data_IF_101677651822
#
_entry.id   IF_101677651822
#
_cell.length_a   1.000
_cell.length_b   1.000
_cell.length_c   1.000
_cell.angle_alpha   90.00
_cell.angle_beta   90.00
_cell.angle_gamma   90.00
#
_symmetry.space_group_name_H-M   'P 1'
#
loop_
_entity.id
_entity.type
_entity.pdbx_description
1 polymer ?
#
# COMPACT_ATOMS: atom_id res chain seq x y z
N UNK A 1 -6.00 18.85 27.41
CA UNK A 1 -7.15 17.06 27.12
C UNK A 1 -6.36 16.20 26.38
N UNK A 2 -6.48 14.67 26.61
CA UNK A 2 -5.77 13.85 26.59
C UNK A 2 -7.07 13.24 25.28
N UNK A 3 -6.34 13.08 24.28
CA UNK A 3 -7.39 12.87 22.56
C UNK A 3 -7.62 11.87 22.85
N UNK A 4 -8.69 11.27 22.78
CA UNK A 4 -9.66 9.68 22.34
C UNK A 4 -9.93 9.52 21.04
N UNK A 5 -9.84 8.31 21.67
CA UNK A 5 -9.05 7.44 20.47
C UNK A 5 -10.69 7.74 19.89
N UNK A 6 -11.06 7.69 18.02
CA UNK A 6 -12.17 7.67 17.63
C UNK A 6 -12.43 6.52 16.68
N UNK A 7 -13.62 5.74 17.03
CA UNK A 7 -13.84 4.36 16.50
C UNK A 7 -14.18 4.39 15.18
N UNK A 8 -15.14 5.59 14.59
CA UNK A 8 -15.31 5.73 13.38
C UNK A 8 -13.93 6.22 12.10
N UNK A 9 -13.27 6.09 12.74
CA UNK A 9 -11.29 6.56 12.38
C UNK A 9 -10.37 5.21 12.35
N UNK A 10 -11.27 4.16 12.94
CA UNK A 10 -10.34 3.08 13.42
C UNK A 10 -9.21 3.32 13.98
N UNK A 11 -9.33 4.23 14.87
CA UNK A 11 -7.80 4.44 15.53
C UNK A 11 -7.07 3.82 16.69
N UNK A 12 -6.30 3.05 16.20
CA UNK A 12 -5.42 2.41 17.04
C UNK A 12 -3.90 3.16 17.32
N UNK A 13 -2.97 3.70 18.18
CA UNK A 13 -2.37 4.46 18.60
C UNK A 13 -1.30 3.62 18.90
N UNK A 14 -0.13 3.32 17.92
CA UNK A 14 1.10 2.60 18.46
C UNK A 14 1.72 3.71 19.99
N UNK A 15 1.92 2.44 20.98
CA UNK A 15 2.86 3.41 21.97
C UNK A 15 3.86 2.11 22.57
N UNK A 16 4.06 1.20 21.86
CA UNK A 16 5.44 0.70 22.47
C UNK A 16 6.98 0.92 21.47
N UNK A 17 7.59 1.64 22.30
CA UNK A 17 8.79 2.28 21.64
C UNK A 17 9.99 1.35 20.97
N UNK A 18 9.86 0.11 21.82
CA UNK A 18 10.89 -1.11 20.78
C UNK A 18 10.49 -1.42 19.55
N UNK A 19 8.88 -1.26 19.34
CA UNK A 19 7.93 -1.37 18.03
C UNK A 19 8.67 -0.03 17.08
N UNK A 20 8.11 0.83 17.54
CA UNK A 20 8.63 2.19 17.03
C UNK A 20 10.33 2.29 16.75
N UNK A 21 11.11 2.21 17.37
CA UNK A 21 12.28 1.82 16.78
C UNK A 21 12.55 1.02 15.93
N UNK A 22 11.99 -0.15 15.92
CA UNK A 22 12.44 -1.13 14.98
C UNK A 22 11.73 -0.64 13.95
N UNK A 23 10.63 -0.20 13.38
CA UNK A 23 10.06 0.40 12.32
C UNK A 23 10.96 1.30 11.74
N UNK A 24 11.20 2.34 12.32
CA UNK A 24 12.30 3.98 11.98
C UNK A 24 13.52 2.93 11.86
N UNK A 25 14.25 1.74 12.35
CA UNK A 25 14.99 1.33 11.55
C UNK A 25 14.97 0.48 10.43
N UNK A 26 13.71 0.05 9.97
CA UNK A 26 13.40 -0.80 8.67
C UNK A 26 12.98 0.55 7.91
N UNK A 27 12.66 1.51 8.12
CA UNK A 27 12.34 3.01 7.07
C UNK A 27 13.87 3.80 7.12
N UNK A 28 14.95 3.84 7.69
CA UNK A 28 16.24 4.36 7.82
C UNK A 28 16.01 5.67 7.42
N UNK A 29 15.35 6.81 8.04
CA UNK A 29 15.11 8.26 7.59
C UNK A 29 16.11 9.01 7.81
N UNK A 30 16.92 9.45 6.78
CA UNK A 30 18.12 10.46 6.99
C UNK A 30 17.87 11.82 6.75
N UNK A 31 18.03 13.32 7.06
CA UNK A 31 18.14 14.15 6.88
C UNK A 31 18.50 14.67 5.15
N UNK A 32 16.91 15.29 5.08
CA UNK A 32 16.67 16.36 3.49
C UNK A 32 15.79 15.00 3.19
N UNK A 33 15.64 13.82 3.16
CA UNK A 33 14.53 12.91 1.83
C UNK A 33 13.03 13.33 2.58
N UNK A 34 12.54 13.32 1.42
CA UNK A 34 11.17 14.06 1.67
C UNK A 34 10.31 12.78 2.11
N UNK A 35 9.88 12.74 3.26
CA UNK A 35 9.25 12.03 3.87
C UNK A 35 7.47 12.32 4.10
N UNK A 36 6.67 11.17 3.82
CA UNK A 36 5.22 11.96 3.87
C UNK A 36 4.77 10.70 4.90
N UNK A 37 4.09 11.12 6.16
CA UNK A 37 3.43 10.68 7.35
C UNK A 37 2.30 10.47 6.70
N UNK A 38 1.55 9.05 6.61
CA UNK A 38 -0.13 8.96 6.32
C UNK A 38 -0.57 8.95 8.18
N UNK A 39 -1.50 9.78 8.49
CA UNK A 39 -2.28 9.23 9.59
C UNK A 39 -1.27 10.02 10.36
N UNK A 40 -0.91 10.81 11.11
CA UNK A 40 0.53 10.81 12.13
C UNK A 40 -0.43 10.43 13.73
N UNK A 41 -1.62 10.86 13.91
CA UNK A 41 -2.40 10.38 14.72
C UNK A 41 -1.33 11.37 15.95
N UNK A 42 -1.35 10.83 17.03
CA UNK A 42 -0.61 11.29 17.78
C UNK A 42 0.88 11.36 18.10
N UNK A 43 1.37 11.30 16.97
CA UNK A 43 3.06 11.80 16.75
C UNK A 43 3.68 10.29 17.05
N UNK A 44 3.25 9.27 17.70
CA UNK A 44 4.45 8.46 17.69
C UNK A 44 5.53 7.63 16.71
N UNK A 45 5.30 8.07 15.37
CA UNK A 45 6.28 7.97 15.26
C UNK A 45 6.74 9.21 13.65
N UNK A 46 5.74 10.30 13.70
CA UNK A 46 6.50 11.46 13.51
C UNK A 46 7.67 12.27 14.34
N UNK A 47 7.28 12.11 16.00
CA UNK A 47 8.50 12.48 16.88
C UNK A 47 10.07 11.84 16.14
N UNK A 48 10.19 11.19 16.64
CA UNK A 48 11.31 10.13 15.81
C UNK A 48 11.62 10.41 14.23
N UNK A 49 10.80 10.71 13.14
CA UNK A 49 11.21 10.95 11.88
C UNK A 49 11.54 12.29 11.69
N UNK A 50 10.72 13.02 12.60
CA UNK A 50 11.28 14.63 12.38
C UNK A 50 13.10 14.87 13.20
N UNK A 51 13.23 14.06 14.32
CA UNK A 51 14.10 14.04 14.79
C UNK A 51 15.76 13.74 14.33
N UNK A 52 15.63 13.27 13.49
CA UNK A 52 16.06 11.93 12.27
C UNK A 52 15.82 12.73 10.61
N UNK A 53 14.99 13.32 10.03
CA UNK A 53 15.30 13.80 9.05
C UNK A 53 15.34 15.71 8.44
N UNK A 54 14.32 15.61 9.71
CA UNK A 54 14.48 18.12 10.43
C UNK A 54 13.04 18.29 9.98
N UNK A 55 12.66 17.62 8.87
CA UNK A 55 10.99 17.99 8.45
C UNK A 55 10.63 16.89 7.88
N UNK A 56 9.04 17.01 8.13
CA UNK A 56 8.26 15.86 7.84
C UNK A 56 6.58 16.85 6.94
N UNK A 57 6.40 16.12 6.39
CA UNK A 57 5.10 16.29 5.69
C UNK A 57 4.20 15.36 6.09
N UNK A 58 3.01 15.39 6.67
CA UNK A 58 2.09 14.65 6.85
C UNK A 58 0.59 14.94 6.91
N UNK A 59 0.12 13.93 6.44
CA UNK A 59 -1.75 14.03 6.20
C UNK A 59 -2.38 13.43 7.29
N UNK A 60 -2.99 14.81 7.47
CA UNK A 60 -4.37 14.26 8.67
C UNK A 60 -5.61 14.43 8.55
N UNK A 61 -6.43 13.16 8.35
CA UNK A 61 -8.11 13.75 8.73
C UNK A 61 -9.07 14.15 9.25
N UNK A 62 -8.20 14.10 10.80
CA UNK A 62 -9.06 14.61 11.97
C UNK A 62 -8.31 15.74 12.14
N UNK A 63 -9.12 16.91 12.12
CA UNK A 63 -9.13 18.23 12.11
C UNK A 63 -8.41 18.80 13.07
N UNK A 64 -8.83 18.17 14.89
CA UNK A 64 -8.41 18.37 15.88
C UNK A 64 -6.66 18.08 15.82
N UNK A 65 -6.69 16.95 15.47
CA UNK A 65 -4.95 16.57 15.74
C UNK A 65 -4.19 17.61 14.53
N UNK A 66 -4.65 18.01 13.30
CA UNK A 66 -4.50 17.89 12.33
C UNK A 66 -3.82 20.04 13.07
N UNK A 67 -4.75 20.15 13.73
CA UNK A 67 -4.88 21.85 14.25
C UNK A 67 -3.67 21.72 15.38
N UNK A 68 -3.16 20.71 15.85
CA UNK A 68 -1.98 20.52 16.84
C UNK A 68 -0.64 20.49 16.34
N UNK A 69 -0.76 19.69 15.42
CA UNK A 69 0.35 19.19 14.45
C UNK A 69 0.62 20.60 13.52
N UNK A 70 0.08 21.46 13.14
CA UNK A 70 0.60 22.60 12.65
C UNK A 70 1.01 23.75 13.59
N UNK A 71 1.23 23.33 15.29
CA UNK A 71 1.55 24.34 16.14
C UNK A 71 3.59 23.87 16.08
N UNK A 72 3.76 22.81 14.94
CA UNK A 72 5.18 22.63 15.04
C UNK A 72 5.45 22.78 13.52
N UNK A 73 6.75 23.66 13.63
CA UNK A 73 7.11 24.22 12.58
C UNK A 73 8.20 23.46 11.83
N UNK A 74 8.23 22.55 11.82
CA UNK A 74 8.89 21.54 11.37
C UNK A 74 8.22 20.26 10.77
N UNK A 75 6.71 20.59 10.73
CA UNK A 75 5.21 20.11 10.05
C UNK A 75 5.11 20.64 9.05
N UNK A 76 4.71 20.12 7.94
CA UNK A 76 4.14 20.68 7.04
C UNK A 76 2.36 19.55 6.69
N UNK A 77 1.60 20.57 7.48
CA UNK A 77 0.27 19.62 7.58
C UNK A 77 -0.28 19.69 6.40
N UNK A 78 -0.69 18.71 5.85
CA UNK A 78 -2.02 18.61 4.64
C UNK A 78 -3.61 17.98 5.79
N UNK A 79 -4.37 18.88 5.95
CA UNK A 79 -5.56 18.79 6.71
C UNK A 79 -6.74 17.87 5.21
N UNK A 80 -6.63 16.97 4.89
CA UNK A 80 -7.79 15.77 3.66
C UNK A 80 -7.41 14.58 4.53
N UNK A 81 -8.30 14.11 3.55
CA UNK A 81 -8.60 12.42 2.85
C UNK A 81 -7.58 12.26 2.58
N UNK A 82 -6.45 11.15 2.70
CA UNK A 82 -5.62 10.62 2.08
C UNK A 82 -5.58 9.95 0.65
N UNK A 83 -7.27 9.37 0.47
CA UNK A 83 -7.42 9.13 -0.71
C UNK A 83 -7.70 10.81 -2.17
N UNK A 84 -7.90 11.86 -1.65
CA UNK A 84 -7.85 12.89 -2.51
C UNK A 84 -6.28 13.99 -2.58
N UNK A 85 -5.45 13.41 -2.01
CA UNK A 85 -3.98 13.71 -2.09
C UNK A 85 -3.52 13.44 -3.20
N UNK A 86 -3.19 13.97 -4.15
CA UNK A 86 -2.65 13.78 -5.37
C UNK A 86 -0.67 14.47 -4.88
N UNK A 87 -0.38 12.52 -4.86
CA UNK A 87 1.43 12.39 -5.02
C UNK A 87 1.84 12.57 -5.69
N UNK A 88 1.16 12.76 -6.64
CA UNK A 88 2.35 13.16 -8.18
C UNK A 88 2.44 14.87 -7.83
N UNK A 89 1.91 15.43 -7.94
CA UNK A 89 1.72 17.19 -7.13
C UNK A 89 2.50 17.47 -6.10
N UNK A 90 2.61 16.28 -5.47
CA UNK A 90 2.88 16.49 -4.27
C UNK A 90 4.37 16.39 -4.40
N UNK A 91 4.93 15.36 -4.90
CA UNK A 91 6.65 15.15 -5.48
C UNK A 91 6.68 16.16 -6.17
N UNK A 92 5.81 16.74 -7.32
CA UNK A 92 6.82 17.80 -7.29
C UNK A 92 7.26 19.30 -6.71
N UNK A 93 6.67 18.89 -5.86
CA UNK A 93 7.48 20.34 -4.90
C UNK A 93 8.21 20.37 -3.93
N UNK A 94 9.00 18.65 -4.21
CA UNK A 94 9.44 17.99 -3.23
C UNK A 94 11.61 17.76 -4.24
N UNK A 95 12.22 17.98 -3.79
CA UNK A 95 13.76 18.00 -4.42
C UNK A 95 14.21 16.30 -4.42
N UNK A 96 13.40 15.47 -4.37
CA UNK A 96 13.61 14.14 -3.95
C UNK A 96 12.78 13.32 -4.05
N UNK A 97 12.69 12.37 -4.57
CA UNK A 97 11.18 11.26 -4.84
C UNK A 97 10.74 10.82 -3.20
N UNK A 98 9.44 10.90 -3.20
CA UNK A 98 8.90 10.63 -1.70
C UNK A 98 8.95 9.10 -0.98
N UNK A 99 9.15 9.39 0.13
CA UNK A 99 9.10 8.08 0.91
C UNK A 99 7.63 8.02 1.80
N UNK A 100 6.76 6.85 1.79
CA UNK A 100 5.37 7.24 2.51
C UNK A 100 5.45 6.42 3.49
N UNK A 101 5.02 6.57 4.60
CA UNK A 101 5.39 5.58 5.79
C UNK A 101 4.00 6.69 6.70
N UNK A 102 3.38 5.14 7.43
CA UNK A 102 2.27 5.29 8.14
C UNK A 102 1.64 3.77 8.86
N UNK A 103 0.86 4.26 9.89
CA UNK A 103 0.26 3.31 10.47
C UNK A 103 -1.47 3.58 10.12
N UNK A 104 -1.60 2.75 8.93
CA UNK A 104 -2.66 3.27 8.55
C UNK A 104 -4.39 2.37 8.97
N UNK A 105 -5.19 3.04 8.79
CA UNK A 105 -6.71 3.22 9.17
C UNK A 105 -6.91 1.22 8.51
N UNK A 106 -7.30 0.39 9.05
CA UNK A 106 -7.72 -0.83 8.99
C UNK A 106 -8.34 -1.08 8.02
N UNK A 107 -9.59 -0.22 7.64
CA UNK A 107 -10.88 -0.03 6.80
C UNK A 107 -10.57 0.53 5.62
N UNK A 108 -9.49 1.22 5.61
CA UNK A 108 -9.28 2.31 4.28
C UNK A 108 -7.88 1.86 3.83
N UNK A 109 -7.23 0.80 4.29
CA UNK A 109 -5.69 0.32 3.92
C UNK A 109 -6.11 0.05 2.61
N UNK A 110 -6.33 -0.90 2.18
CA UNK A 110 -6.09 -1.49 0.51
C UNK A 110 -6.79 -0.41 -0.40
N UNK A 111 -7.88 0.44 0.06
CA UNK A 111 -8.08 1.94 -1.03
C UNK A 111 -6.72 2.79 -0.96
N UNK A 112 -6.06 3.04 0.44
CA UNK A 112 -4.54 3.98 -0.05
C UNK A 112 -3.68 3.09 -0.40
N UNK A 113 -3.46 1.31 -0.26
CA UNK A 113 -2.24 1.30 -1.50
C UNK A 113 -2.73 1.61 -2.92
N UNK A 114 -4.34 0.98 -3.55
CA UNK A 114 -4.26 1.06 -4.99
C UNK A 114 -4.49 2.70 -5.08
N UNK A 115 -4.72 3.82 -4.25
CA UNK A 115 -4.33 5.41 -4.55
C UNK A 115 -2.66 5.52 -5.26
N UNK A 116 -1.94 4.96 -3.70
CA UNK A 116 -0.38 5.27 -3.74
C UNK A 116 0.10 4.56 -5.44
N UNK A 117 -0.29 3.57 -5.97
CA UNK A 117 -0.31 2.69 -7.11
C UNK A 117 -0.12 3.85 -8.13
N UNK A 118 -0.93 4.41 -8.27
CA UNK A 118 -1.12 5.68 -9.41
C UNK A 118 -0.09 6.73 -9.26
N UNK A 119 0.84 6.80 -8.54
CA UNK A 119 1.60 7.77 -8.00
C UNK A 119 3.15 6.85 -7.67
N UNK A 120 2.96 5.65 -8.09
CA UNK A 120 4.33 4.67 -7.36
C UNK A 120 5.92 5.01 -8.55
N UNK A 121 5.66 5.99 -9.35
CA UNK A 121 6.45 6.25 -10.46
C UNK A 121 7.54 7.19 -9.65
N UNK A 122 7.05 8.52 -8.63
CA UNK A 122 7.40 9.19 -7.80
C UNK A 122 7.49 8.94 -6.31
N UNK A 123 7.68 7.76 -6.22
CA UNK A 123 7.57 7.42 -4.90
C UNK A 123 8.97 6.44 -4.95
N UNK A 124 9.94 6.93 -3.78
CA UNK A 124 11.13 5.76 -3.62
C UNK A 124 10.98 4.24 -2.86
N UNK A 125 10.11 4.68 -2.14
CA UNK A 125 9.63 3.45 -1.01
C UNK A 125 8.62 3.77 -0.39
N UNK A 126 7.82 2.53 0.39
CA UNK A 126 7.04 2.74 1.22
C UNK A 126 7.02 1.57 2.17
N UNK A 127 6.70 2.54 3.72
CA UNK A 127 6.73 1.59 4.83
C UNK A 127 5.31 1.79 5.66
N UNK A 128 4.73 0.31 5.51
CA UNK A 128 3.02 0.57 6.52
C UNK A 128 2.79 -0.50 7.28
N UNK A 129 2.30 0.04 8.54
CA UNK A 129 1.88 -1.06 9.65
C UNK A 129 0.29 -1.14 9.82
N UNK A 130 -0.35 -2.30 8.87
CA UNK A 130 -1.81 -2.87 8.59
C UNK A 130 -1.82 -4.31 9.46
N UNK A 131 -2.67 -4.66 8.69
CA UNK A 131 -3.13 -6.35 9.85
C UNK A 131 -2.50 -7.26 9.18
N UNK A 132 -1.68 -7.93 9.41
CA UNK A 132 -0.94 -9.03 9.47
C UNK A 132 -1.61 -10.26 8.18
N UNK A 133 -2.77 -10.56 8.25
CA UNK A 133 -3.59 -10.85 7.13
C UNK A 133 -3.25 -10.24 5.92
N UNK A 134 -3.82 -8.93 5.52
CA UNK A 134 -3.28 -8.03 4.58
C UNK A 134 -2.24 -8.14 4.23
N UNK A 135 -0.90 -7.92 5.08
CA UNK A 135 0.24 -8.04 4.60
C UNK A 135 0.74 -9.53 4.06
N UNK A 136 0.27 -10.32 4.49
CA UNK A 136 0.56 -11.82 3.96
C UNK A 136 -0.14 -11.87 2.29
N UNK A 137 -1.55 -11.28 2.36
CA UNK A 137 -1.91 -11.51 1.31
C UNK A 137 -1.17 -10.78 -0.06
N UNK A 138 -0.51 -9.79 0.30
CA UNK A 138 0.35 -8.27 -0.46
C UNK A 138 1.29 -9.33 -0.58
N UNK A 139 1.96 -9.89 0.12
CA UNK A 139 3.53 -10.43 0.10
C UNK A 139 3.32 -12.20 -0.51
N UNK A 140 2.39 -12.84 -0.58
CA UNK A 140 2.02 -14.11 -0.98
C UNK A 140 2.20 -14.39 -2.19
N UNK A 141 2.76 -15.24 -2.70
CA UNK A 141 3.28 -16.46 -3.68
C UNK A 141 2.17 -17.06 -4.53
N UNK A 142 2.40 -17.54 -5.82
CA UNK A 142 1.08 -18.33 -6.96
C UNK A 142 1.21 -19.64 -5.33
N UNK A 143 -0.01 -20.19 -5.92
CA UNK A 143 0.11 -21.58 -5.27
C UNK A 143 -0.65 -21.36 -3.80
N UNK A 144 -0.26 -20.54 -2.97
CA UNK A 144 -0.63 -20.37 -1.75
C UNK A 144 -1.58 -19.67 -1.20
N UNK A 145 -2.65 -20.47 -0.63
CA UNK A 145 -4.20 -19.74 0.17
C UNK A 145 -4.41 -18.27 -0.02
N UNK A 146 -3.05 -17.34 0.23
CA UNK A 146 -3.29 -16.12 0.56
C UNK A 146 -3.35 -15.38 -1.15
N UNK A 147 -2.78 -15.97 -1.75
CA UNK A 147 -2.66 -15.19 -2.91
C UNK A 147 -3.75 -15.00 -3.69
N UNK A 148 -4.07 -13.61 -4.27
CA UNK A 148 -5.19 -13.22 -4.75
C UNK A 148 -4.91 -11.96 -5.29
N UNK A 149 -6.26 -11.70 -5.93
CA UNK A 149 -5.93 -10.39 -6.40
C UNK A 149 -5.44 -8.99 -5.86
N UNK A 150 -5.27 -9.37 -4.50
CA UNK A 150 -4.42 -8.01 -3.95
C UNK A 150 -3.12 -8.49 -4.04
N UNK A 151 -2.43 -9.38 -3.79
CA UNK A 151 -0.94 -9.76 -4.35
C UNK A 151 -0.49 -9.92 -5.76
N UNK A 152 -1.86 -9.89 -6.65
CA UNK A 152 -1.35 -9.50 -8.09
C UNK A 152 -1.26 -8.20 -8.34
N UNK A 153 -2.37 -7.20 -7.97
CA UNK A 153 -2.68 -5.67 -8.45
C UNK A 153 -1.47 -4.78 -7.45
N UNK A 154 -0.13 -5.35 -6.58
CA UNK A 154 0.84 -4.98 -5.90
C UNK A 154 2.51 -5.08 -6.60
N UNK A 155 2.61 -6.82 -6.24
CA UNK A 155 3.52 -7.22 -7.06
C UNK A 155 3.75 -7.07 -8.57
N UNK A 156 2.90 -6.31 -9.08
CA UNK A 156 3.39 -6.04 -10.89
C UNK A 156 4.11 -5.15 -10.91
N UNK A 157 3.71 -3.94 -9.82
CA UNK A 157 4.38 -2.54 -9.61
C UNK A 157 5.64 -2.65 -8.25
N UNK A 158 5.40 -3.36 -7.41
CA UNK A 158 6.37 -3.66 -6.36
C UNK A 158 6.85 -5.12 -5.71
N UNK A 159 8.43 -4.56 -5.26
CA UNK A 159 8.66 -5.52 -4.57
C UNK A 159 8.48 -5.28 -3.27
N UNK A 160 7.83 -6.59 -2.34
CA UNK A 160 7.00 -6.23 -1.24
C UNK A 160 7.30 -7.52 -0.34
N UNK A 161 7.92 -6.66 0.67
CA UNK A 161 8.31 -7.69 1.97
C UNK A 161 7.56 -7.08 3.34
N UNK A 162 7.27 -8.45 4.45
CA UNK A 162 6.81 -7.75 5.49
C UNK A 162 8.12 -8.23 5.97
N UNK A 163 8.15 -6.86 6.83
CA UNK A 163 9.83 -6.60 7.50
C UNK A 163 9.67 -6.58 9.25
N UNK A 164 8.34 -6.57 9.69
CA UNK A 164 8.45 -6.60 11.02
C UNK A 164 6.80 -7.61 11.51
N UNK A 165 6.30 -8.12 12.67
CA UNK A 165 5.31 -8.35 12.94
C UNK A 165 5.11 -7.46 14.12
N UNK A 166 3.75 -7.50 14.62
CA UNK A 166 3.48 -6.39 15.72
C UNK A 166 2.47 -7.24 16.34
N UNK A 167 2.21 -7.44 17.62
CA UNK A 167 1.29 -7.55 18.25
C UNK A 167 0.34 -6.59 18.80
N UNK A 168 -1.10 -7.10 19.42
CA UNK A 168 -1.76 -6.03 19.15
C UNK A 168 -1.78 -5.14 20.84
N UNK A 169 -0.72 -5.58 21.63
CA UNK A 169 -0.34 -5.00 22.99
C UNK A 169 0.75 -3.56 22.92
N UNK A 170 0.93 -3.45 21.14
CA UNK A 170 1.85 -2.49 21.06
C UNK A 170 1.15 -1.28 20.71
N UNK A 171 -0.25 -0.90 21.07
CA UNK A 171 -1.74 -0.43 20.75
C UNK A 171 -2.31 0.12 21.76
N UNK A 172 -2.82 1.15 22.30
CA UNK A 172 -3.60 1.96 22.77
C UNK A 172 -4.69 2.28 21.96
N UNK A 173 -5.71 1.96 22.08
CA UNK A 173 -6.34 0.94 22.55
C UNK A 173 -5.97 0.02 21.91
N UNK A 174 -5.61 -1.81 22.48
CA UNK A 174 -5.36 -2.62 20.94
C UNK A 174 -6.16 -3.18 20.27
N UNK A 175 -5.83 -3.38 18.75
CA UNK A 175 -6.53 -4.08 17.88
C UNK A 175 -6.98 -5.69 18.19
N UNK A 176 -7.89 -6.26 17.09
CA UNK A 176 -8.36 -7.11 17.58
C UNK A 176 -7.22 -8.53 16.98
N UNK A 177 -6.73 -8.07 16.32
CA UNK A 177 -5.56 -8.77 15.18
C UNK A 177 -4.11 -8.83 15.14
N UNK A 178 -3.67 -9.16 14.92
CA UNK A 178 -2.47 -8.96 14.70
C UNK A 178 -1.56 -7.85 13.94
N UNK A 179 -0.57 -7.30 13.86
CA UNK A 179 -0.35 -6.27 12.74
C UNK A 179 0.84 -6.84 12.09
N UNK A 180 1.37 -5.94 11.14
CA UNK A 180 2.67 -6.30 10.45
C UNK A 180 2.97 -5.07 9.53
N UNK A 181 4.60 -4.83 9.25
CA UNK A 181 5.29 -3.55 8.75
C UNK A 181 5.52 -4.25 7.81
N UNK A 182 5.18 -3.51 6.47
CA UNK A 182 5.45 -4.08 4.92
C UNK A 182 6.36 -2.70 4.73
N UNK A 183 7.59 -3.24 3.93
CA UNK A 183 8.15 -2.71 2.75
C UNK A 183 7.56 -3.05 1.38
N UNK A 184 7.25 -1.77 0.42
CA UNK A 184 6.92 -1.71 -0.75
C UNK A 184 8.23 -1.36 -1.38
N UNK A 185 8.86 -1.53 -2.40
CA UNK A 185 9.64 -1.05 -3.58
C UNK A 185 9.41 -0.91 -4.82
N UNK A 186 9.11 0.09 -4.98
CA UNK A 186 8.70 0.51 -6.70
C UNK A 186 9.76 -0.32 -7.45
N UNK A 187 9.94 -1.50 -8.66
CA UNK A 187 10.85 -1.58 -9.50
C UNK A 187 11.12 0.02 -10.46
N UNK A 188 11.99 0.11 -10.66
CA UNK A 188 12.87 0.98 -11.47
C UNK A 188 11.85 1.32 -13.35
N UNK A 189 11.77 -0.05 -13.54
CA UNK A 189 11.46 -0.09 -14.86
C UNK A 189 9.74 -1.01 -14.24
N UNK A 190 9.00 -0.08 -14.57
CA UNK A 190 7.60 -1.07 -14.64
C UNK A 190 7.01 -1.62 -15.84
N UNK A 191 6.84 -2.64 -15.97
CA UNK A 191 5.59 -3.30 -17.14
C UNK A 191 4.43 -2.39 -18.08
N UNK A 192 4.96 -2.11 -19.28
CA UNK A 192 3.86 -1.40 -19.78
C UNK A 192 2.69 -2.36 -20.21
N UNK A 193 2.13 -2.32 -19.01
CA UNK A 193 0.57 -2.58 -18.85
C UNK A 193 -0.51 -0.96 -18.59
N UNK A 194 -1.48 -1.40 -19.19
CA UNK A 194 -2.55 -0.46 -18.69
C UNK A 194 -3.03 -1.42 -17.29
N UNK A 195 -2.84 -0.26 -15.98
CA UNK A 195 -3.37 -1.12 -14.61
C UNK A 195 -5.12 -1.35 -14.79
N UNK A 196 -6.05 -0.88 -15.43
CA UNK A 196 -7.11 -0.94 -15.31
C UNK A 196 -7.05 -2.37 -15.95
N UNK A 197 -6.63 -2.48 -17.46
CA UNK A 197 -7.42 -4.04 -18.01
C UNK A 197 -6.68 -4.86 -17.08
N UNK A 198 -5.62 -4.53 -16.78
CA UNK A 198 -4.68 -5.66 -15.25
C UNK A 198 -6.07 -5.66 -14.41
N UNK A 199 -6.45 -4.66 -13.82
CA UNK A 199 -7.40 -5.07 -12.47
C UNK A 199 -8.51 -5.15 -13.47
N UNK A 200 -9.08 -5.40 -14.17
CA UNK A 200 -10.34 -6.02 -15.20
C UNK A 200 -10.04 -7.78 -14.98
N UNK A 201 -9.07 -7.94 -15.60
CA UNK A 201 -8.63 -9.29 -16.15
C UNK A 201 -8.17 -9.90 -14.66
N UNK A 202 -7.55 -9.37 -13.78
CA UNK A 202 -7.13 -10.25 -12.37
C UNK A 202 -8.94 -10.23 -11.65
N UNK A 203 -9.98 -9.20 -11.48
CA UNK A 203 -10.97 -9.48 -10.93
C UNK A 203 -11.85 -10.26 -11.45
N UNK A 204 -11.66 -10.46 -13.29
CA UNK A 204 -12.63 -11.57 -13.64
C UNK A 204 -11.98 -13.07 -13.30
N UNK A 205 -11.00 -13.46 -13.09
CA UNK A 205 -9.88 -14.57 -12.93
C UNK A 205 -10.26 -14.97 -11.50
N UNK A 206 -10.25 -14.16 -10.55
CA UNK A 206 -10.54 -14.16 -9.04
C UNK A 206 -11.96 -14.55 -8.83
N UNK A 207 -12.55 -13.95 -9.93
CA UNK A 207 -14.25 -13.85 -9.46
C UNK A 207 -14.92 -15.06 -8.92
N UNK A 208 -14.45 -16.48 -9.53
CA UNK A 208 -14.55 -17.97 -9.32
C UNK A 208 -13.79 -18.45 -8.69
N UNK A 209 -12.77 -18.05 -7.29
CA UNK A 209 -11.89 -18.80 -6.41
C UNK A 209 -11.11 -20.43 -6.82
N UNK A 210 -12.78 -21.19 -6.78
CA UNK A 210 -12.69 -22.44 -6.99
C UNK A 210 -12.56 -23.19 -8.04
N UNK A 211 -12.89 -22.43 -9.09
CA UNK A 211 -13.44 -22.94 -10.22
C UNK A 211 -12.01 -22.45 -10.98
N UNK A 212 -11.53 -23.28 -12.58
CA UNK A 212 -10.90 -23.33 -13.39
C UNK A 212 -10.96 -21.85 -14.44
N UNK A 213 -10.01 -21.49 -14.65
CA UNK A 213 -10.13 -19.94 -15.77
C UNK A 213 -10.97 -20.13 -16.80
N UNK A 214 -10.56 -21.27 -17.01
CA UNK A 214 -12.09 -21.38 -18.43
C UNK A 214 -13.21 -20.89 -17.84
N UNK A 215 -13.83 -21.25 -16.97
CA UNK A 215 -15.05 -20.72 -16.54
C UNK A 215 -15.63 -19.51 -16.53
N UNK A 216 -14.16 -18.40 -16.04
CA UNK A 216 -14.25 -16.95 -15.78
C UNK A 216 -13.13 -16.46 -17.11
N UNK A 217 -11.54 -16.49 -16.49
CA UNK A 217 -10.96 -15.47 -17.45
C UNK A 217 -11.40 -16.32 -18.94
N UNK A 218 -11.09 -17.71 -18.71
CA UNK A 218 -11.56 -18.30 -20.49
C UNK A 218 -12.93 -17.56 -20.96
N UNK A 219 -13.86 -17.21 -20.70
CA UNK A 219 -14.91 -16.72 -21.11
C UNK A 219 -14.87 -15.52 -21.90
N UNK A 220 -13.95 -14.86 -20.69
CA UNK A 220 -13.87 -13.48 -21.12
C UNK A 220 -12.85 -12.97 -22.13
N UNK A 221 -11.72 -13.90 -22.09
CA UNK A 221 -11.19 -13.80 -23.48
C UNK A 221 -11.56 -14.40 -24.80
N UNK A 222 -12.94 -15.32 -24.77
CA UNK A 222 -13.39 -15.65 -25.96
C UNK A 222 -14.44 -14.26 -26.28
N UNK A 223 -14.94 -13.89 -25.63
CA UNK A 223 -16.15 -12.51 -25.91
C UNK A 223 -14.97 -11.43 -26.59
N UNK A 224 -13.92 -11.41 -25.88
CA UNK A 224 -12.52 -9.91 -26.81
C UNK A 224 -12.07 -10.72 -27.76
N UNK A 225 -12.23 -11.92 -28.68
CA UNK A 225 -11.66 -12.54 -30.04
C UNK A 225 -10.30 -12.89 -29.50
N UNK A 226 -9.56 -13.28 -28.22
CA UNK A 226 -8.24 -13.41 -28.18
C UNK A 226 -8.18 -14.86 -28.30
N UNK A 227 -6.82 -14.26 -29.45
CA UNK A 227 -6.16 -15.53 -30.08
C UNK A 227 -5.18 -16.19 -30.06
N UNK A 228 -4.50 -15.63 -28.87
CA UNK A 228 -3.81 -16.09 -28.12
C UNK A 228 -3.42 -17.26 -27.15
N UNK A 229 -2.22 -18.07 -26.59
CA UNK A 229 -2.46 -19.01 -25.45
C UNK A 229 -2.02 -18.39 -24.69
N UNK A 230 -3.33 -18.82 -23.77
CA UNK A 230 -3.33 -18.63 -22.40
C UNK A 230 -3.97 -20.22 -21.64
N UNK A 231 -3.50 -20.51 -21.01
CA UNK A 231 -3.42 -21.95 -19.83
C UNK A 231 -4.70 -21.65 -19.53
N UNK A 232 -5.92 -21.48 -19.29
CA UNK A 232 -6.96 -21.77 -18.75
C UNK A 232 -7.27 -22.76 -17.97
N UNK A 233 -6.75 -23.99 -17.95
CA UNK A 233 -6.83 -25.50 -17.47
C UNK A 233 -6.66 -24.99 -15.51
N UNK A 234 -5.66 -23.99 -14.97
CA UNK A 234 -5.36 -23.81 -13.89
C UNK A 234 -6.35 -22.83 -13.41
N UNK A 235 -6.03 -22.55 -11.69
CA UNK A 235 -6.52 -21.84 -11.24
C UNK A 235 -6.10 -20.51 -11.60
N UNK A 236 -7.39 -19.64 -10.69
CA UNK A 236 -6.40 -18.36 -10.71
C UNK A 236 -5.16 -18.23 -9.77
N UNK A 237 -5.33 -18.65 -8.43
CA UNK A 237 -4.41 -18.66 -7.71
C UNK A 237 -2.78 -19.70 -7.95
N UNK A 238 -2.80 -20.39 -9.06
CA UNK A 238 -1.72 -20.96 -9.48
C UNK A 238 -1.32 -20.22 -10.34
N UNK A 239 -1.63 -18.80 -11.44
CA UNK A 239 -1.37 -18.10 -12.37
C UNK A 239 -0.23 -17.02 -11.92
N UNK A 240 1.26 -17.40 -12.09
CA UNK A 240 2.32 -16.39 -11.78
C UNK A 240 1.51 -14.42 -12.07
N UNK A 241 2.24 -13.30 -11.51
CA UNK A 241 1.78 -12.15 -11.65
C UNK A 241 2.45 -11.88 -12.61
N UNK A 242 3.66 -12.29 -13.09
CA UNK A 242 4.46 -11.85 -15.09
C UNK A 242 3.11 -12.40 -15.81
N UNK A 243 2.51 -13.70 -15.88
CA UNK A 243 1.67 -14.06 -16.47
C UNK A 243 0.45 -13.50 -16.85
N UNK A 244 -0.16 -12.86 -15.43
CA UNK A 244 -1.22 -11.87 -15.87
C UNK A 244 -0.99 -10.40 -16.60
N UNK A 245 0.06 -10.38 -15.91
CA UNK A 245 0.72 -8.53 -16.85
C UNK A 245 1.15 -9.27 -18.61
N UNK A 246 2.23 -10.55 -18.89
CA UNK A 246 1.89 -10.58 -20.28
C UNK A 246 0.80 -10.82 -20.75
N UNK A 247 -0.35 -11.57 -20.62
CA UNK A 247 -1.50 -11.49 -21.00
C UNK A 247 -2.31 -10.00 -20.66
N UNK A 248 -2.29 -9.42 -20.13
CA UNK A 248 -2.55 -7.73 -20.45
C UNK A 248 -2.26 -7.03 -21.31
N UNK A 249 -0.70 -7.36 -21.55
CA UNK A 249 -0.02 -6.51 -22.12
C UNK A 249 -0.48 -6.87 -23.84
N UNK A 250 -0.68 -8.44 -23.96
CA UNK A 250 -1.28 -9.13 -25.18
C UNK A 250 -2.19 -8.38 -25.84
N UNK A 251 -3.23 -8.55 -24.48
CA UNK A 251 -4.94 -8.49 -25.27
C UNK A 251 -4.67 -6.39 -25.73
N UNK A 252 -4.17 -5.72 -24.54
CA UNK A 252 -4.29 -4.30 -24.35
C UNK A 252 -3.49 -4.21 -26.02
N UNK A 253 -2.60 -4.40 -26.73
CA UNK A 253 -1.77 -4.24 -27.72
C UNK A 253 -0.40 -3.05 -27.04
N UNK A 254 0.72 -3.12 -27.50
CA UNK A 254 1.85 -2.11 -26.99
C UNK A 254 1.31 -0.98 -26.93
N UNK A 255 1.31 0.09 -26.25
CA UNK A 255 0.98 1.12 -26.16
C UNK A 255 1.41 1.98 -27.32
N UNK A 256 1.49 2.49 -28.44
CA UNK A 256 1.89 3.32 -28.98
C UNK A 256 2.71 4.57 -28.83
#
# INVERSE_FOLDING_TARGET
MRHVARKRFGQHFLADGSVIDAILAAIDPRPGQAIVEIGPGLGAMTNPLVERCGRLTVIELDRDLARRLRERPELQVIESDVLRVDFTALAASEPMPLRVVGNLPYNISTPILFHLLASAGVIKDQHFMLQKEVVQRMAANPGVKDYGRLSVMLQWRYDIESVLDVSPEAFEPPPRVDSAVVRMLPYPVAPAVAPALLGELVAVAFSQRRKLLRHTLGRWLEVRGFGGAFDTQRRAEEVPVAQYVALAIEIGGTPT
#
